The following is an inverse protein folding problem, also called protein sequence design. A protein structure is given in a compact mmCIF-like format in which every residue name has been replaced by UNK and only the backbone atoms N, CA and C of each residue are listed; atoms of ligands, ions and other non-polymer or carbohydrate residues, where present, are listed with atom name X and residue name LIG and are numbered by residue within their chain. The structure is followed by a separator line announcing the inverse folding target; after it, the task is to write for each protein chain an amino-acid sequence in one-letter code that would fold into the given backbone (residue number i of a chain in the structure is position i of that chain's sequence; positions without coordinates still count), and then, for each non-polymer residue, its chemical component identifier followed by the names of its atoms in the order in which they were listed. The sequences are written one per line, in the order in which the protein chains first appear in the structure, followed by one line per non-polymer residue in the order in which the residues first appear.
data_IF_281118192403
#
_entry.id   IF_281118192403
#
_cell.length_a   1.000
_cell.length_b   1.000
_cell.length_c   1.000
_cell.angle_alpha   90.00
_cell.angle_beta   90.00
_cell.angle_gamma   90.00
#
_symmetry.space_group_name_H-M   'P 1'
#
loop_
_entity.id
_entity.type
_entity.pdbx_description
1 polymer ?
#
# COMPACT_ATOMS: atom_id res chain seq x y z
N UNK A 1 -14.58 25.12 23.83
CA UNK A 1 -13.65 24.16 22.99
C UNK A 1 -13.41 23.35 23.01
N UNK A 2 -13.49 23.24 21.89
CA UNK A 2 -13.43 21.24 21.52
C UNK A 2 -12.19 20.74 21.66
N UNK A 3 -12.24 19.78 22.61
CA UNK A 3 -11.35 18.52 22.92
C UNK A 3 -10.63 18.47 21.28
N UNK A 4 -9.68 18.54 21.02
CA UNK A 4 -8.36 17.86 19.50
C UNK A 4 -8.56 16.13 20.77
N UNK A 5 -8.64 15.38 20.11
CA UNK A 5 -9.10 13.88 19.89
C UNK A 5 -7.46 13.75 19.47
N UNK A 6 -6.33 13.66 20.04
CA UNK A 6 -5.62 13.19 19.70
C UNK A 6 -5.47 11.73 19.12
N UNK A 7 -5.45 11.75 17.53
CA UNK A 7 -5.44 10.40 17.07
C UNK A 7 -4.41 9.37 17.63
N UNK A 8 -4.40 8.48 18.71
CA UNK A 8 -3.21 7.77 19.30
C UNK A 8 -3.18 6.83 17.86
N UNK A 9 -1.97 6.83 17.02
CA UNK A 9 -1.65 5.62 16.14
C UNK A 9 -1.45 4.35 16.90
N UNK A 10 -1.83 3.31 17.01
CA UNK A 10 -1.99 1.98 17.04
C UNK A 10 -0.91 1.47 16.10
N UNK A 11 0.47 1.20 16.08
CA UNK A 11 1.42 -0.04 15.37
C UNK A 11 0.69 -1.14 14.99
N UNK A 12 -0.01 -1.49 14.12
CA UNK A 12 0.10 -3.02 13.80
C UNK A 12 1.05 -3.98 13.77
N UNK A 13 2.66 -2.83 14.50
CA UNK A 13 3.84 -4.04 14.01
C UNK A 13 3.97 -4.42 15.29
N UNK A 14 4.93 -5.77 15.21
CA UNK A 14 4.60 -6.38 16.53
C UNK A 14 5.87 -5.69 17.70
N UNK A 15 5.82 -5.64 19.03
CA UNK A 15 6.60 -4.99 19.97
C UNK A 15 7.88 -5.10 19.78
N UNK A 16 7.95 -6.29 19.88
CA UNK A 16 9.71 -6.76 19.17
C UNK A 16 10.29 -6.86 18.11
N UNK A 17 11.67 -6.25 18.02
CA UNK A 17 12.50 -6.95 16.62
C UNK A 17 12.70 -7.91 16.61
N UNK A 18 12.65 -9.14 17.58
CA UNK A 18 12.34 -10.72 17.24
C UNK A 18 10.84 -10.80 16.92
N UNK A 19 9.90 -10.80 17.41
CA UNK A 19 8.60 -10.93 17.08
C UNK A 19 8.69 -10.08 15.37
N UNK A 20 8.98 -9.04 15.46
CA UNK A 20 9.30 -8.87 13.74
C UNK A 20 9.95 -9.46 12.46
N UNK A 21 11.52 -10.08 13.06
CA UNK A 21 11.71 -11.03 12.12
C UNK A 21 11.09 -12.33 12.59
N UNK A 22 10.44 -12.93 13.30
CA UNK A 22 9.62 -14.16 13.14
C UNK A 22 8.51 -13.96 12.60
N UNK A 23 7.69 -13.05 11.80
CA UNK A 23 6.94 -12.80 11.30
C UNK A 23 7.03 -12.29 9.89
N UNK A 24 7.72 -11.46 9.64
CA UNK A 24 8.47 -10.89 8.12
C UNK A 24 9.53 -11.03 7.74
N UNK A 25 10.32 -12.19 8.34
CA UNK A 25 11.62 -12.55 7.86
C UNK A 25 11.77 -13.21 6.13
N UNK A 26 12.43 -12.95 5.57
CA UNK A 26 11.89 -13.07 3.48
C UNK A 26 11.59 -14.10 3.67
N UNK A 27 11.60 -15.32 3.88
CA UNK A 27 11.58 -17.00 3.57
C UNK A 27 9.84 -16.84 4.32
N UNK A 28 9.63 -16.33 5.21
CA UNK A 28 8.11 -16.33 5.87
C UNK A 28 7.39 -15.25 4.83
N UNK A 29 7.12 -14.39 4.40
CA UNK A 29 7.09 -13.44 3.48
C UNK A 29 6.45 -13.73 2.19
N UNK A 30 7.73 -14.99 1.70
CA UNK A 30 7.39 -15.07 0.44
C UNK A 30 6.24 -16.47 0.59
N UNK A 31 5.59 -17.11 1.92
CA UNK A 31 4.37 -17.53 1.85
C UNK A 31 3.42 -17.08 2.38
N UNK A 32 3.66 -15.75 3.37
CA UNK A 32 2.34 -15.15 4.05
C UNK A 32 1.76 -14.21 3.39
N UNK A 33 2.55 -13.98 2.29
CA UNK A 33 2.47 -12.94 0.88
C UNK A 33 2.08 -13.44 -0.46
N UNK A 34 1.89 -14.59 -0.70
CA UNK A 34 1.37 -15.33 -1.94
C UNK A 34 0.43 -15.01 -2.91
N UNK A 35 -0.16 -14.31 -2.02
CA UNK A 35 -1.58 -13.68 -2.50
C UNK A 35 -1.22 -12.39 -3.40
N UNK A 36 -0.48 -11.86 -2.78
CA UNK A 36 -0.28 -10.38 -2.99
C UNK A 36 0.44 -10.50 -4.44
N UNK A 37 0.15 -10.77 -5.72
CA UNK A 37 0.84 -11.10 -6.73
C UNK A 37 1.05 -9.88 -7.63
N UNK A 38 0.31 -8.71 -7.00
CA UNK A 38 0.01 -7.40 -8.11
C UNK A 38 0.72 -6.03 -7.39
N UNK A 39 0.93 -4.88 -8.32
CA UNK A 39 0.93 -3.79 -7.54
C UNK A 39 -0.69 -3.77 -6.60
N UNK A 40 -1.69 -3.88 -7.47
CA UNK A 40 -3.00 -3.58 -6.40
C UNK A 40 -3.07 -4.57 -5.50
N UNK A 41 -2.81 -5.54 -5.11
CA UNK A 41 -2.96 -6.27 -3.95
C UNK A 41 -2.36 -5.77 -2.82
N UNK A 42 -1.01 -5.78 -3.38
CA UNK A 42 0.28 -5.38 -2.31
C UNK A 42 -0.28 -3.41 -1.87
N UNK A 43 -1.21 -3.04 -2.78
CA UNK A 43 -1.29 -1.98 -2.23
C UNK A 43 -2.59 -1.78 -0.95
N UNK A 44 -3.60 -2.83 -1.49
CA UNK A 44 -4.39 -2.43 -0.56
C UNK A 44 -4.10 -3.88 0.97
N UNK A 45 -2.64 -4.64 0.91
CA UNK A 45 -2.54 -5.19 1.75
C UNK A 45 -2.26 -4.33 3.23
N UNK A 46 -2.78 -4.98 4.53
CA UNK A 46 -2.49 -4.59 5.52
C UNK A 46 -0.99 -4.23 6.02
N UNK A 47 0.11 -5.18 5.59
CA UNK A 47 1.23 -5.13 5.45
C UNK A 47 1.95 -3.66 5.96
N UNK A 48 2.50 -3.86 7.35
CA UNK A 48 3.54 -2.54 7.49
C UNK A 48 4.49 -2.23 6.25
N UNK A 49 4.63 -0.70 6.69
CA UNK A 49 5.29 -0.14 5.29
C UNK A 49 6.96 0.35 6.04
N UNK A 50 7.75 0.15 5.37
CA UNK A 50 9.02 0.68 5.25
C UNK A 50 9.07 1.70 6.28
N UNK A 51 8.09 2.94 6.06
CA UNK A 51 8.35 4.16 7.21
C UNK A 51 7.67 3.88 8.53
N UNK A 52 6.55 3.26 8.66
CA UNK A 52 6.06 2.53 9.78
C UNK A 52 7.44 2.09 10.67
N UNK A 53 7.96 0.62 10.05
CA UNK A 53 9.49 0.30 10.73
C UNK A 53 10.27 1.36 10.83
N UNK A 54 10.90 1.94 10.57
CA UNK A 54 11.70 3.13 10.91
C UNK A 54 10.48 3.72 12.11
N UNK A 55 9.72 4.13 12.27
CA UNK A 55 8.99 4.68 13.65
C UNK A 55 9.01 4.17 14.44
N UNK A 56 9.13 2.82 14.88
CA UNK A 56 8.61 1.46 15.43
C UNK A 56 10.00 1.61 15.88
N UNK A 57 10.66 0.92 15.26
CA UNK A 57 11.91 0.26 15.82
C UNK A 57 13.39 1.36 15.50
N UNK A 58 13.37 1.74 14.01
CA UNK A 58 15.13 2.97 14.15
C UNK A 58 15.43 2.57 12.56
N UNK A 59 15.75 3.58 12.35
CA UNK A 59 16.15 3.63 10.73
C UNK A 59 17.70 2.53 10.61
N UNK A 60 18.18 2.13 11.31
CA UNK A 60 19.44 1.39 11.04
C UNK A 60 18.61 -0.67 10.80
N UNK A 61 17.56 -0.70 12.36
CA UNK A 61 16.95 -1.84 11.73
C UNK A 61 15.99 -2.21 10.72
N UNK A 62 15.52 -0.81 9.65
CA UNK A 62 14.76 -0.29 8.74
C UNK A 62 15.94 -0.74 7.80
N UNK A 63 16.97 -0.16 7.31
CA UNK A 63 17.79 -0.58 6.56
C UNK A 63 18.72 -2.24 6.92
N UNK A 64 18.90 -2.40 7.89
CA UNK A 64 19.27 -4.23 8.48
C UNK A 64 18.42 -5.21 7.90
N UNK A 65 16.83 -4.79 7.86
CA UNK A 65 15.62 -5.62 7.46
C UNK A 65 16.03 -5.74 5.71
N UNK A 66 15.50 -4.46 5.28
CA UNK A 66 16.22 -4.53 3.85
C UNK A 66 17.49 -5.39 2.98
N UNK A 67 18.44 -4.67 4.00
CA UNK A 67 19.50 -5.66 3.75
C UNK A 67 19.50 -7.46 3.30
N UNK A 68 18.83 -7.82 4.08
CA UNK A 68 18.51 -9.13 4.73
C UNK A 68 17.72 -9.87 3.11
N UNK A 69 16.76 -8.62 2.63
CA UNK A 69 16.10 -8.96 1.69
C UNK A 69 17.22 -9.54 0.47
N UNK A 70 18.08 -8.14 0.07
CA UNK A 70 19.36 -8.25 -0.81
C UNK A 70 20.09 -9.29 -0.51
N UNK A 71 20.55 -9.86 0.88
CA UNK A 71 21.50 -11.27 0.80
C UNK A 71 20.68 -11.97 -0.20
N UNK A 72 19.59 -12.14 0.38
CA UNK A 72 18.80 -13.65 0.12
C UNK A 72 18.57 -13.50 -1.48
N UNK A 73 18.28 -12.28 -2.04
CA UNK A 73 18.33 -12.69 -3.57
C UNK A 73 19.74 -12.33 -4.11
N UNK A 74 20.76 -12.22 -3.47
CA UNK A 74 22.54 -12.33 -3.92
C UNK A 74 22.83 -13.38 -3.94
N UNK A 75 22.14 -14.08 -3.04
CA UNK A 75 22.64 -15.90 -2.62
C UNK A 75 21.41 -16.50 -3.58
N UNK A 76 20.72 -16.11 -4.14
CA UNK A 76 19.75 -16.28 -5.25
C UNK A 76 20.42 -16.90 -6.29
N UNK A 77 20.53 -15.29 -6.76
CA UNK A 77 20.83 -15.37 -8.46
C UNK A 77 22.61 -16.21 -8.55
N UNK A 78 22.65 -17.19 -9.60
CA UNK A 78 24.07 -17.30 -9.92
C UNK A 78 24.95 -16.22 -10.93
N UNK A 79 25.11 -15.02 -10.00
CA UNK A 79 25.98 -14.17 -10.91
C UNK A 79 27.12 -14.65 -10.70
N UNK A 80 28.36 -14.60 -11.68
CA UNK A 80 29.48 -14.08 -11.47
C UNK A 80 30.55 -12.91 -10.48
N UNK A 81 29.80 -12.57 -10.19
CA UNK A 81 30.23 -11.17 -9.18
C UNK A 81 28.64 -10.68 -8.31
N UNK A 82 29.08 -10.84 -7.27
CA UNK A 82 28.29 -10.74 -5.83
C UNK A 82 28.44 -9.48 -5.24
N UNK A 83 27.26 -8.77 -4.71
CA UNK A 83 27.68 -7.51 -4.28
C UNK A 83 28.51 -7.83 -2.60
N UNK A 84 29.09 -6.70 -2.44
CA UNK A 84 29.64 -6.59 -0.93
C UNK A 84 28.48 -6.48 0.14
N UNK A 85 28.91 -6.98 1.77
CA UNK A 85 27.92 -6.44 2.59
C UNK A 85 27.98 -4.70 2.40
N UNK A 86 28.93 -4.05 2.03
CA UNK A 86 28.80 -2.46 2.33
C UNK A 86 27.88 -2.07 0.91
N UNK A 87 28.18 -2.31 -0.45
CA UNK A 87 27.38 -2.39 -1.54
C UNK A 87 25.78 -2.72 -0.95
N UNK A 88 25.47 -3.97 -0.37
CA UNK A 88 24.40 -3.94 -0.13
C UNK A 88 23.81 -2.81 1.29
N UNK A 89 24.27 -2.92 1.99
CA UNK A 89 23.86 -1.72 3.03
C UNK A 89 23.71 -0.68 2.75
N UNK A 90 24.61 0.24 1.46
CA UNK A 90 24.52 1.08 0.51
C UNK A 90 22.96 1.55 0.04
N UNK A 91 22.54 0.08 -1.28
CA UNK A 91 21.91 -0.07 -1.58
C UNK A 91 20.37 -0.18 -0.98
N UNK A 92 20.15 -1.11 0.48
CA UNK A 92 19.52 -1.06 1.54
C UNK A 92 18.58 0.15 1.56
N UNK A 93 20.23 0.98 2.20
CA UNK A 93 19.83 3.00 2.53
C UNK A 93 19.10 3.59 1.24
N UNK A 94 19.48 3.56 0.21
CA UNK A 94 18.77 4.40 -0.77
C UNK A 94 17.60 3.57 -0.89
N UNK A 95 17.29 2.76 -1.02
CA UNK A 95 15.81 1.71 -1.13
C UNK A 95 14.92 2.62 -0.06
N UNK A 96 15.38 2.34 1.26
CA UNK A 96 14.46 2.98 2.64
C UNK A 96 14.43 3.77 2.51
N UNK A 97 15.30 5.38 1.89
CA UNK A 97 15.06 6.50 1.91
C UNK A 97 13.65 6.92 0.53
N UNK A 98 13.99 6.51 -0.63
CA UNK A 98 13.24 7.16 -1.48
C UNK A 98 11.52 6.39 -1.95
N UNK A 99 11.61 4.81 -0.97
CA UNK A 99 10.64 4.20 -1.04
C UNK A 99 9.84 4.07 0.05
N UNK A 100 9.89 5.07 1.19
CA UNK A 100 9.07 4.42 2.18
C UNK A 100 7.46 3.99 2.68
N UNK A 101 6.71 4.80 1.32
CA UNK A 101 5.45 4.19 1.10
C UNK A 101 5.48 2.76 0.82
N UNK A 102 6.69 2.16 0.17
CA UNK A 102 6.34 0.43 0.02
C UNK A 102 6.24 -0.74 1.27
N UNK A 103 5.14 -1.21 1.25
CA UNK A 103 4.84 -2.50 2.23
C UNK A 103 5.43 -3.56 1.94
N UNK A 104 5.30 -4.34 2.85
CA UNK A 104 6.44 -5.54 3.18
C UNK A 104 5.67 -6.61 2.16
N UNK A 105 4.33 -6.42 1.80
CA UNK A 105 3.65 -7.31 0.58
C UNK A 105 4.15 -6.76 -0.88
N UNK A 106 4.41 -5.28 -0.83
CA UNK A 106 5.55 -4.67 -1.72
C UNK A 106 6.76 -5.03 -2.20
N UNK A 107 7.62 -5.39 -0.94
CA UNK A 107 9.28 -5.68 -0.97
C UNK A 107 9.25 -6.99 -1.24
N UNK A 108 8.12 -7.99 -0.73
CA UNK A 108 8.06 -9.39 -0.80
C UNK A 108 7.61 -9.65 -2.76
N UNK A 109 6.46 -8.63 -3.21
CA UNK A 109 6.54 -8.96 -4.54
C UNK A 109 7.68 -8.12 -5.90
N UNK A 110 8.34 -7.21 -5.50
CA UNK A 110 9.48 -7.13 -6.19
C UNK A 110 10.49 -7.93 -6.28
N UNK A 111 10.77 -8.28 -4.98
CA UNK A 111 11.40 -8.85 -4.79
C UNK A 111 11.59 -10.86 -5.54
N UNK A 112 10.44 -10.86 -5.67
CA UNK A 112 9.44 -12.37 -6.68
C UNK A 112 9.71 -11.90 -7.73
N UNK A 113 8.98 -10.77 -8.29
CA UNK A 113 9.22 -10.63 -9.61
C UNK A 113 11.06 -10.21 -10.42
N UNK A 114 11.66 -9.62 -9.51
CA UNK A 114 13.47 -10.13 -9.77
C UNK A 114 13.53 -11.41 -9.94
N UNK A 115 13.60 -12.69 -8.93
CA UNK A 115 13.43 -13.65 -9.38
C UNK A 115 13.04 -14.64 -10.18
N UNK A 116 11.95 -14.19 -10.45
CA UNK A 116 11.36 -14.56 -11.97
C UNK A 116 11.72 -14.12 -13.31
N UNK A 117 12.72 -12.90 -13.52
CA UNK A 117 12.89 -12.20 -14.41
C UNK A 117 12.68 -11.13 -15.07
N UNK A 118 11.18 -11.16 -14.70
CA UNK A 118 10.17 -10.15 -15.03
C UNK A 118 10.73 -8.57 -15.32
N UNK A 119 11.96 -8.30 -15.05
CA UNK A 119 12.44 -6.90 -14.97
C UNK A 119 13.62 -7.23 -16.07
N UNK A 120 13.76 -8.25 -16.62
CA UNK A 120 14.46 -8.50 -17.83
C UNK A 120 16.06 -9.64 -17.47
N UNK A 121 17.08 -9.77 -17.98
CA UNK A 121 17.77 -10.75 -17.45
C UNK A 121 18.89 -10.25 -16.88
N UNK A 122 18.80 -11.40 -15.85
CA UNK A 122 20.00 -10.98 -14.66
C UNK A 122 21.56 -11.53 -15.50
N UNK A 123 21.84 -10.65 -16.08
CA UNK A 123 23.76 -10.87 -16.64
C UNK A 123 24.60 -10.98 -15.32
N UNK A 124 25.50 -11.32 -15.73
CA UNK A 124 27.21 -11.55 -15.18
C UNK A 124 26.87 -10.72 -13.81
N UNK A 125 26.45 -10.22 -13.65
CA UNK A 125 27.05 -9.18 -12.41
C UNK A 125 25.42 -8.69 -11.75
N UNK A 126 25.40 -8.90 -10.41
CA UNK A 126 24.31 -8.59 -9.37
C UNK A 126 25.13 -6.93 -8.73
N UNK A 127 24.27 -5.81 -8.69
CA UNK A 127 25.28 -4.75 -8.36
C UNK A 127 24.10 -3.59 -7.58
N UNK A 128 24.63 -2.78 -7.02
CA UNK A 128 22.99 -1.29 -6.63
C UNK A 128 22.40 -1.00 -7.12
N UNK A 129 22.66 -0.65 -8.36
CA UNK A 129 22.22 -0.05 -9.27
C UNK A 129 21.28 -0.39 -10.10
N UNK A 130 21.53 -2.39 -10.15
CA UNK A 130 20.29 -3.05 -11.09
C UNK A 130 19.42 -2.95 -10.08
N UNK A 131 19.91 -3.62 -8.89
CA UNK A 131 19.00 -3.50 -7.67
C UNK A 131 17.77 -1.81 -7.63
N UNK A 132 18.59 -0.65 -7.30
CA UNK A 132 17.49 0.25 -7.62
C UNK A 132 16.90 0.63 -9.19
N UNK A 133 17.19 0.01 -10.06
CA UNK A 133 16.58 0.01 -11.24
C UNK A 133 15.03 -0.68 -11.47
N UNK A 134 15.39 -1.99 -10.24
CA UNK A 134 13.84 -2.49 -10.24
C UNK A 134 13.11 -2.07 -9.28
N UNK A 135 13.53 -1.45 -8.63
CA UNK A 135 12.57 -0.39 -7.61
C UNK A 135 11.75 0.48 -7.67
N UNK A 136 12.58 1.02 -9.11
CA UNK A 136 12.30 2.53 -9.80
C UNK A 136 11.01 1.40 -10.84
N UNK A 137 11.22 0.52 -11.25
CA UNK A 137 10.50 0.08 -12.80
C UNK A 137 9.38 -0.52 -11.62
N UNK A 138 9.22 -0.97 -10.00
CA UNK A 138 8.37 -1.50 -9.66
C UNK A 138 7.45 -0.03 -9.61
N UNK A 139 8.12 1.05 -8.92
CA UNK A 139 7.46 1.87 -8.10
C UNK A 139 6.33 2.34 -8.96
N UNK A 140 6.99 2.97 -10.44
CA UNK A 140 6.57 3.61 -11.48
C UNK A 140 4.66 2.23 -11.86
N UNK A 141 4.96 1.54 -12.05
CA UNK A 141 3.80 0.32 -12.10
C UNK A 141 3.09 0.37 -10.94
N UNK A 142 3.53 1.01 -9.61
CA UNK A 142 2.54 0.96 -8.49
C UNK A 142 1.85 1.82 -8.20
N UNK A 143 2.68 3.21 -9.27
CA UNK A 143 1.96 4.59 -9.03
C UNK A 143 0.88 4.44 -10.25
N UNK A 144 1.25 3.77 -11.45
CA UNK A 144 -0.13 3.70 -12.31
C UNK A 144 -0.92 3.30 -11.81
N UNK A 145 -0.51 1.80 -11.15
CA UNK A 145 -1.95 1.10 -11.08
C UNK A 145 -2.47 1.40 -9.53
N UNK A 146 -1.87 2.46 -8.26
CA UNK A 146 -2.93 3.44 -7.68
C UNK A 146 -3.48 4.55 -8.36
N UNK A 147 -3.06 5.21 -9.06
CA UNK A 147 -3.72 6.28 -10.36
C UNK A 147 -5.21 5.42 -10.57
N UNK A 148 -5.36 4.30 -11.03
CA UNK A 148 -5.94 3.81 -11.67
C UNK A 148 -7.43 3.17 -11.39
N UNK A 149 -6.88 2.90 -9.82
CA UNK A 149 -7.49 2.30 -8.42
C UNK A 149 -8.76 3.43 -7.95
N UNK A 150 -7.51 4.78 -7.93
CA UNK A 150 -8.29 5.76 -7.07
C UNK A 150 -9.25 6.54 -9.05
N UNK A 151 -9.18 6.42 -9.62
CA UNK A 151 -9.48 6.61 -10.70
C UNK A 151 -11.33 5.87 -10.78
N UNK A 152 -10.77 4.74 -10.79
CA UNK A 152 -11.82 3.47 -10.63
C UNK A 152 -12.88 4.04 -9.54
N UNK A 153 -12.43 4.21 -8.10
CA UNK A 153 -13.10 4.49 -7.55
C UNK A 153 -13.92 5.85 -7.60
N UNK A 154 -13.78 6.99 -7.90
CA UNK A 154 -14.04 7.87 -8.39
C UNK A 154 -15.09 8.10 -9.34
N UNK A 155 -14.97 6.92 -10.42
CA UNK A 155 -16.09 6.47 -11.29
C UNK A 155 -17.48 6.05 -10.80
N UNK A 156 -17.07 5.11 -9.83
CA UNK A 156 -18.01 4.12 -8.86
C UNK A 156 -18.91 5.21 -8.13
N UNK A 157 -18.00 6.08 -7.84
CA UNK A 157 -18.66 7.47 -6.82
C UNK A 157 -19.20 8.48 -7.40
N UNK A 158 -19.34 8.31 -8.89
CA UNK A 158 -20.11 9.07 -9.50
C UNK A 158 -21.33 8.53 -9.84
N UNK A 159 -21.39 7.13 -10.23
CA UNK A 159 -22.18 6.70 -10.53
C UNK A 159 -23.22 6.12 -9.34
N UNK A 160 -22.82 6.14 -8.24
CA UNK A 160 -23.53 5.81 -7.11
C UNK A 160 -24.20 7.29 -6.63
N UNK A 161 -23.90 8.36 -6.83
CA UNK A 161 -24.38 9.74 -6.82
C UNK A 161 -25.97 9.57 -7.00
N UNK A 162 -27.21 10.13 -6.97
CA UNK A 162 -28.49 9.97 -7.27
C UNK A 162 -28.17 11.34 -8.48
N UNK A 163 -28.82 10.53 -9.47
CA UNK A 163 -28.73 11.49 -10.48
C UNK A 163 -29.86 12.84 -10.50
N UNK A 164 -29.02 13.46 -11.40
CA UNK A 164 -29.83 15.23 -10.65
C UNK A 164 -31.06 15.06 -11.13
N UNK A 165 -31.87 13.81 -12.52
CA UNK A 165 -33.09 14.00 -11.93
C UNK A 165 -34.08 13.58 -11.66
N UNK A 166 -33.43 12.47 -10.38
CA UNK A 166 -34.12 11.54 -9.31
C UNK A 166 -33.84 12.18 -7.99
N UNK A 167 -33.11 12.79 -7.56
CA UNK A 167 -33.09 14.22 -7.06
C UNK A 167 -34.27 15.21 -6.95
N UNK A 168 -34.55 15.52 -8.20
CA UNK A 168 -35.36 16.73 -8.64
C UNK A 168 -36.65 16.15 -8.18
N UNK A 169 -36.79 14.61 -8.64
CA UNK A 169 -38.09 13.72 -8.82
C UNK A 169 -38.56 13.40 -7.37
N UNK A 170 -37.61 13.22 -6.66
CA UNK A 170 -37.98 12.77 -5.06
C UNK A 170 -38.23 13.73 -4.23
N UNK A 171 -37.37 15.39 -4.42
CA UNK A 171 -37.79 16.68 -4.24
C UNK A 171 -39.57 17.07 -4.10
N UNK A 172 -39.45 16.97 -5.53
CA UNK A 172 -41.41 17.15 -6.07
C UNK A 172 -42.06 16.06 -4.97
N UNK A 173 -41.92 15.23 -5.02
CA UNK A 173 -42.70 13.91 -4.24
C UNK A 173 -42.82 14.30 -3.08
N UNK A 174 -41.35 14.64 -2.36
CA UNK A 174 -41.71 15.47 -1.03
C UNK A 174 -42.42 16.43 -0.52
N UNK A 175 -42.63 17.53 -1.15
CA UNK A 175 -43.49 18.09 -1.52
C UNK A 175 -44.90 18.53 -1.32
N UNK A 176 -44.95 17.70 -2.31
CA UNK A 176 -46.48 17.17 -3.21
C UNK A 176 -47.18 16.39 -1.58
N UNK A 177 -46.39 15.74 -0.68
CA UNK A 177 -46.79 15.13 0.59
C UNK A 177 -46.75 16.03 1.27
N UNK A 178 -45.94 16.83 1.70
CA UNK A 178 -45.53 17.65 2.54
C UNK A 178 -47.12 18.92 2.96
N UNK A 179 -47.31 19.71 1.88
CA UNK A 179 -48.60 20.36 1.25
C UNK A 179 -50.18 19.35 1.25
N UNK A 180 -50.12 18.03 0.78
CA UNK A 180 -51.03 17.06 1.50
C UNK A 180 -51.48 17.20 2.70
N UNK A 181 -50.06 16.38 3.54
CA UNK A 181 -50.57 17.07 4.81
C UNK A 181 -50.95 17.92 6.18
N UNK A 182 -50.51 19.47 5.45
CA UNK A 182 -50.68 20.79 5.37
C UNK A 182 -52.56 21.05 6.13
N UNK A 183 -52.80 20.32 4.45
CA UNK A 183 -54.19 20.83 3.81
C UNK A 183 -54.89 19.81 5.15
N UNK A 184 -55.15 18.23 4.83
CA UNK A 184 -55.12 17.57 6.06
C UNK A 184 -55.28 18.40 7.82
N UNK A 185 -54.50 18.90 7.91
CA UNK A 185 -54.47 19.35 9.28
C UNK A 185 -55.00 20.72 9.42
N UNK A 186 -55.17 20.91 8.14
CA UNK A 186 -56.33 22.80 8.32
C UNK A 186 -57.66 22.31 8.15
N UNK A 187 -57.85 21.09 7.56
CA UNK A 187 -59.21 20.30 7.37
C UNK A 187 -59.52 19.81 8.98
N UNK A 188 -58.93 19.45 9.55
CA UNK A 188 -59.07 18.69 10.98
C UNK A 188 -59.44 20.33 12.15
N UNK A 189 -59.00 21.49 11.61
CA UNK A 189 -58.52 22.38 12.89
C UNK A 189 -60.57 23.32 12.59
N UNK A 190 -61.22 22.68 11.28
CA UNK A 190 -61.93 23.82 11.18
C UNK A 190 -63.20 22.67 11.91
N UNK A 191 -63.18 21.42 12.13
CA UNK A 191 -64.47 20.99 12.67
C UNK A 191 -64.45 20.58 14.31
#
# INVERSE_FOLDING_TARGET
MNEIVKYQFKSNLPATKQSFLAEFAPAKCLRAFARENSPALAISSSAPTLASIRREYSEDFQIAYVSVWIVNLNDFVNALRKMSPEQIEETATIIVQEYPYLNLADINLVFRKIKKGEFGQLFAEIDGMKVLSWFEQYSCERARTAADISMSHGEKFKQDLPRMSDTVAINKIKNRQAIGLYIQEQAKRQL
#
